data_IF_177855810754
#
_entry.id   IF_177855810754
#
_cell.length_a   1.000
_cell.length_b   1.000
_cell.length_c   1.000
_cell.angle_alpha   90.00
_cell.angle_beta   90.00
_cell.angle_gamma   90.00
#
_symmetry.space_group_name_H-M   'P 1'
#
loop_
_entity.id
_entity.type
_entity.pdbx_description
1 polymer ?
#
# COMPACT_ATOMS: atom_id res chain seq x y z
N UNK A 1 3.43 -11.70 -20.41
CA UNK A 1 4.03 -12.33 -19.29
C UNK A 1 2.82 -13.20 -19.59
N UNK A 2 3.52 -14.59 -19.52
CA UNK A 2 3.23 -16.36 -19.98
C UNK A 2 2.66 -16.86 -19.03
N UNK A 3 2.43 -17.85 -18.60
CA UNK A 3 1.79 -18.59 -18.11
C UNK A 3 2.23 -19.91 -18.28
N UNK A 4 3.21 -20.56 -17.88
CA UNK A 4 3.65 -21.78 -18.01
C UNK A 4 3.48 -22.84 -16.86
N UNK A 5 2.93 -24.37 -17.41
CA UNK A 5 2.88 -25.38 -16.16
C UNK A 5 3.98 -26.24 -15.97
N UNK A 6 4.70 -26.54 -15.63
CA UNK A 6 6.30 -27.59 -15.49
C UNK A 6 5.99 -28.59 -14.36
N UNK A 7 5.99 -29.95 -14.85
CA UNK A 7 5.83 -31.00 -13.81
C UNK A 7 7.69 -30.96 -13.29
N UNK A 8 7.68 -31.15 -12.03
CA UNK A 8 8.98 -30.94 -11.52
C UNK A 8 8.83 -32.10 -10.14
N UNK A 9 10.74 -33.01 -10.04
CA UNK A 9 10.43 -33.52 -9.18
C UNK A 9 9.93 -33.46 -7.46
N UNK A 10 9.72 -34.42 -6.59
CA UNK A 10 9.17 -33.85 -5.35
C UNK A 10 10.77 -33.20 -4.76
N UNK A 11 11.74 -33.77 -4.94
CA UNK A 11 13.19 -33.14 -4.56
C UNK A 11 13.43 -31.69 -4.83
N UNK A 12 13.22 -31.24 -6.34
CA UNK A 12 12.86 -30.05 -6.62
C UNK A 12 12.04 -29.36 -6.29
N UNK A 13 11.15 -29.96 -6.02
CA UNK A 13 9.18 -29.01 -5.17
C UNK A 13 10.21 -28.71 -4.34
N UNK A 14 10.55 -29.33 -3.10
CA UNK A 14 11.36 -29.03 -1.93
C UNK A 14 11.77 -27.87 -2.01
N UNK A 15 13.45 -28.30 -2.31
CA UNK A 15 13.83 -27.15 -2.87
C UNK A 15 13.94 -26.14 -3.50
N UNK A 16 13.01 -26.01 -3.98
CA UNK A 16 12.65 -24.60 -4.39
C UNK A 16 11.50 -24.17 -3.45
N UNK A 17 10.56 -24.64 -2.63
CA UNK A 17 9.70 -24.02 -2.13
C UNK A 17 10.45 -23.74 -0.46
N UNK A 18 11.38 -24.58 -0.19
CA UNK A 18 12.38 -23.87 1.04
C UNK A 18 12.97 -22.74 0.88
N UNK A 19 13.37 -22.98 -0.31
CA UNK A 19 14.05 -21.75 -0.66
C UNK A 19 15.95 -22.17 -1.08
N UNK A 20 16.13 -23.38 -1.07
CA UNK A 20 17.39 -23.53 -1.15
C UNK A 20 17.78 -23.84 -2.77
N UNK A 21 16.82 -23.92 -3.56
CA UNK A 21 16.64 -23.64 -5.02
C UNK A 21 15.99 -22.77 -5.19
N UNK A 22 16.84 -21.76 -6.17
CA UNK A 22 16.07 -19.92 -6.96
C UNK A 22 16.57 -20.37 -8.10
N UNK A 23 16.68 -21.49 -8.45
CA UNK A 23 16.93 -21.53 -10.35
C UNK A 23 16.73 -22.41 -10.72
N UNK A 24 15.46 -22.85 -12.21
CA UNK A 24 15.57 -23.86 -12.58
C UNK A 24 16.20 -24.10 -14.07
N UNK A 25 16.77 -25.20 -14.22
CA UNK A 25 17.19 -25.66 -15.81
C UNK A 25 16.47 -26.43 -16.66
N UNK A 26 15.90 -25.93 -17.67
CA UNK A 26 15.23 -26.26 -18.29
C UNK A 26 15.65 -26.27 -20.28
N UNK A 27 15.29 -26.91 -20.79
CA UNK A 27 15.61 -27.48 -22.10
C UNK A 27 14.77 -26.13 -23.17
N UNK A 28 15.51 -25.52 -23.78
CA UNK A 28 14.74 -23.87 -24.31
C UNK A 28 14.05 -24.03 -25.54
N UNK A 29 12.88 -25.21 -25.21
CA UNK A 29 11.40 -25.42 -26.22
C UNK A 29 10.89 -24.46 -26.32
N UNK A 30 10.97 -23.14 -25.48
CA UNK A 30 9.70 -21.88 -25.50
C UNK A 30 10.95 -20.82 -24.87
N UNK A 31 10.17 -19.34 -25.40
CA UNK A 31 11.02 -18.82 -25.09
C UNK A 31 10.44 -18.13 -23.70
N UNK A 32 11.41 -18.25 -23.06
CA UNK A 32 11.43 -17.51 -21.43
C UNK A 32 11.64 -16.27 -20.94
N UNK A 33 10.86 -15.19 -20.69
CA UNK A 33 10.98 -14.37 -20.20
C UNK A 33 10.97 -13.55 -19.06
N UNK A 34 11.99 -12.43 -18.63
CA UNK A 34 11.61 -11.78 -17.05
C UNK A 34 10.02 -11.64 -16.79
N UNK A 35 9.51 -11.59 -15.83
CA UNK A 35 8.51 -11.49 -15.52
C UNK A 35 7.13 -12.58 -16.02
N UNK A 36 7.52 -13.92 -16.77
CA UNK A 36 6.84 -14.90 -16.76
C UNK A 36 6.35 -15.69 -15.62
N UNK A 37 5.48 -16.63 -15.66
CA UNK A 37 4.92 -17.22 -14.12
C UNK A 37 5.51 -18.56 -14.60
N UNK A 38 5.77 -19.31 -13.73
CA UNK A 38 5.81 -20.65 -13.55
C UNK A 38 5.16 -21.48 -12.02
N UNK A 39 4.13 -22.64 -13.04
CA UNK A 39 2.99 -23.27 -12.00
C UNK A 39 4.00 -24.67 -12.33
N UNK A 40 4.79 -24.42 -10.77
CA UNK A 40 5.48 -26.00 -10.83
C UNK A 40 4.32 -26.35 -10.06
N UNK A 41 4.43 -28.13 -10.45
CA UNK A 41 3.41 -29.43 -10.41
C UNK A 41 4.30 -30.70 -10.16
N UNK A 42 3.88 -30.94 -8.81
CA UNK A 42 4.42 -32.28 -8.27
C UNK A 42 3.36 -33.11 -8.14
N UNK A 43 3.40 -34.52 -8.65
CA UNK A 43 2.60 -35.84 -8.55
C UNK A 43 3.17 -36.50 -7.64
N UNK A 44 2.54 -36.97 -6.34
CA UNK A 44 3.04 -37.98 -5.62
C UNK A 44 1.97 -39.33 -5.89
N UNK A 45 2.38 -40.51 -6.60
CA UNK A 45 1.24 -41.59 -6.21
C UNK A 45 0.07 -41.28 -7.08
N UNK A 46 -0.24 -40.79 -8.04
CA UNK A 46 -1.75 -40.13 -8.83
C UNK A 46 -2.64 -39.82 -7.67
N UNK A 47 -2.70 -39.28 -6.19
CA UNK A 47 -3.28 -39.27 -5.30
C UNK A 47 -3.31 -37.26 -4.87
N UNK A 48 -1.97 -37.21 -4.48
CA UNK A 48 -1.54 -35.86 -4.28
C UNK A 48 -0.43 -35.44 -5.48
N UNK A 49 -1.22 -34.34 -5.30
CA UNK A 49 -1.07 -32.88 -6.29
C UNK A 49 -0.85 -31.76 -5.36
N UNK A 50 0.71 -31.20 -5.47
CA UNK A 50 1.01 -30.18 -4.66
C UNK A 50 1.34 -29.12 -6.57
N UNK A 51 1.40 -28.02 -5.83
CA UNK A 51 1.43 -27.09 -6.93
C UNK A 51 1.71 -25.62 -6.45
N UNK A 52 3.00 -24.94 -6.46
CA UNK A 52 3.39 -23.51 -6.29
C UNK A 52 3.76 -23.06 -7.52
N UNK A 53 3.43 -21.44 -7.77
CA UNK A 53 3.64 -20.38 -8.14
C UNK A 53 4.90 -19.56 -8.26
N UNK A 54 5.89 -19.36 -9.30
CA UNK A 54 7.05 -18.85 -9.06
C UNK A 54 6.87 -18.24 -9.96
N UNK A 55 7.40 -16.74 -10.38
CA UNK A 55 8.06 -15.47 -10.90
C UNK A 55 9.47 -15.86 -11.85
N UNK A 56 9.53 -16.01 -13.37
CA UNK A 56 11.02 -15.86 -13.40
C UNK A 56 11.16 -14.19 -13.21
N UNK A 57 12.40 -14.20 -12.82
CA UNK A 57 12.92 -12.92 -12.73
C UNK A 57 14.50 -12.28 -14.03
N UNK A 58 14.70 -13.65 -14.11
CA UNK A 58 16.14 -13.36 -15.08
C UNK A 58 16.30 -14.87 -15.88
N UNK A 59 16.70 -14.53 -17.05
CA UNK A 59 17.14 -15.76 -17.96
C UNK A 59 17.88 -15.83 -18.58
N UNK A 60 19.03 -17.08 -18.24
CA UNK A 60 20.50 -16.85 -18.73
C UNK A 60 20.29 -18.06 -19.91
N UNK A 61 20.76 -18.27 -20.96
CA UNK A 61 21.15 -19.14 -21.93
C UNK A 61 22.23 -20.06 -21.99
N UNK A 62 22.28 -21.14 -21.72
CA UNK A 62 23.20 -22.09 -21.73
C UNK A 62 23.90 -22.31 -23.30
N UNK A 63 24.77 -21.64 -23.64
CA UNK A 63 25.48 -21.64 -25.29
C UNK A 63 25.92 -22.86 -25.54
N UNK A 64 25.53 -23.67 -26.70
CA UNK A 64 25.89 -24.66 -26.84
C UNK A 64 24.91 -26.15 -26.60
N UNK A 65 24.09 -25.92 -25.28
CA UNK A 65 23.58 -27.23 -25.32
C UNK A 65 22.19 -26.97 -25.19
N UNK A 66 21.33 -26.32 -25.80
CA UNK A 66 20.18 -25.93 -25.84
C UNK A 66 19.68 -25.80 -24.70
N UNK A 67 20.10 -25.63 -23.26
CA UNK A 67 19.57 -25.55 -22.23
C UNK A 67 19.48 -24.02 -21.80
N UNK A 68 18.11 -23.25 -21.01
CA UNK A 68 17.93 -22.11 -20.16
C UNK A 68 18.36 -21.93 -18.49
N UNK A 69 18.89 -21.31 -18.01
CA UNK A 69 18.71 -21.52 -16.31
C UNK A 69 17.89 -20.21 -16.12
N UNK A 70 16.60 -20.49 -15.89
CA UNK A 70 15.01 -19.56 -15.36
C UNK A 70 15.87 -19.61 -13.97
N UNK A 71 15.84 -17.60 -13.33
CA UNK A 71 16.38 -17.55 -12.08
C UNK A 71 14.71 -17.20 -11.51
N UNK A 72 14.35 -17.98 -10.10
CA UNK A 72 12.74 -17.85 -9.89
C UNK A 72 12.67 -17.25 -8.31
N UNK A 73 11.55 -16.77 -8.60
CA UNK A 73 11.16 -15.77 -6.91
C UNK A 73 9.42 -16.41 -6.66
N UNK A 74 9.50 -16.32 -5.54
CA UNK A 74 8.04 -16.77 -4.99
C UNK A 74 6.88 -16.04 -5.65
N UNK A 75 5.72 -16.37 -6.28
CA UNK A 75 5.03 -15.33 -6.52
C UNK A 75 3.81 -15.13 -5.84
N UNK A 76 4.68 -13.95 -4.79
CA UNK A 76 3.25 -13.56 -3.61
C UNK A 76 2.44 -11.91 -4.10
N UNK A 77 1.47 -11.86 -2.96
CA UNK A 77 0.52 -11.08 -3.09
C UNK A 77 1.52 -9.44 -2.46
N UNK A 78 1.68 -8.53 -3.61
CA UNK A 78 2.05 -6.94 -2.89
C UNK A 78 1.62 -6.56 -0.97
N UNK A 79 0.35 -7.17 -1.34
CA UNK A 79 -0.40 -6.28 -0.50
C UNK A 79 0.16 -7.44 1.56
N UNK A 80 -0.34 -8.65 1.10
CA UNK A 80 -0.56 -9.51 2.31
C UNK A 80 0.96 -10.42 2.29
N UNK A 81 1.71 -10.32 1.08
CA UNK A 81 3.34 -11.17 0.69
C UNK A 81 2.75 -12.96 0.69
N UNK A 82 2.00 -13.39 0.69
CA UNK A 82 1.28 -14.75 0.82
C UNK A 82 1.25 -15.00 -0.44
N UNK A 83 1.62 -16.52 -0.96
CA UNK A 83 1.42 -17.02 -1.99
C UNK A 83 -0.21 -16.50 -3.13
N UNK A 84 0.38 -16.54 -4.62
CA UNK A 84 -0.43 -15.93 -5.45
C UNK A 84 -0.86 -16.68 -6.85
N UNK A 85 -2.07 -17.29 -6.77
CA UNK A 85 -2.49 -17.91 -7.55
C UNK A 85 -2.15 -16.97 -9.16
N UNK A 86 -1.42 -17.49 -9.92
CA UNK A 86 -1.81 -16.89 -11.12
C UNK A 86 -2.65 -16.74 -12.25
N UNK A 87 -3.85 -17.51 -11.97
CA UNK A 87 -4.72 -17.35 -12.60
C UNK A 87 -6.09 -16.86 -11.92
N UNK A 88 -5.73 -16.21 -10.84
CA UNK A 88 -6.96 -15.74 -9.72
C UNK A 88 -6.29 -14.45 -9.53
N UNK A 89 -5.03 -13.96 -9.53
CA UNK A 89 -4.51 -12.51 -9.57
C UNK A 89 -5.32 -11.30 -9.90
N UNK A 90 -5.17 -10.54 -9.34
CA UNK A 90 -5.61 -8.74 -9.95
C UNK A 90 -4.57 -8.54 -9.93
N UNK A 91 -4.15 -7.71 -11.49
CA UNK A 91 -3.32 -6.11 -11.58
C UNK A 91 -3.83 -4.94 -11.11
N UNK A 92 -2.61 -4.23 -10.92
CA UNK A 92 -3.20 -2.40 -10.46
C UNK A 92 -2.17 -2.22 -10.77
N UNK A 93 -1.67 -1.45 -11.53
CA UNK A 93 -0.80 -0.04 -11.58
C UNK A 93 0.79 -0.82 -11.73
N UNK A 94 0.87 -2.30 -11.79
CA UNK A 94 2.10 -2.86 -12.16
C UNK A 94 2.04 -4.31 -11.07
N UNK A 95 1.32 -3.55 -10.04
CA UNK A 95 1.07 -4.63 -8.56
C UNK A 95 0.08 -6.33 -9.00
N UNK A 96 0.38 -6.85 -7.96
CA UNK A 96 -0.39 -7.98 -8.29
C UNK A 96 -1.03 -8.43 -7.20
N UNK A 97 -1.95 -8.75 -6.80
CA UNK A 97 -2.72 -8.51 -5.93
C UNK A 97 -4.05 -10.22 -5.52
N UNK A 98 -4.42 -10.42 -4.24
CA UNK A 98 -5.54 -11.15 -4.37
C UNK A 98 -6.91 -10.56 -4.40
N UNK A 99 -8.17 -10.86 -4.78
CA UNK A 99 -8.94 -9.77 -5.17
C UNK A 99 -9.38 -9.79 -4.32
N UNK A 100 -9.21 -9.86 -2.76
CA UNK A 100 -9.87 -9.38 -1.58
C UNK A 100 -8.88 -8.46 -0.96
N UNK A 101 -7.60 -8.94 -1.27
CA UNK A 101 -6.83 -7.73 -0.85
C UNK A 101 -7.00 -6.38 -1.61
N UNK A 102 -6.70 -6.51 -3.11
CA UNK A 102 -7.21 -5.62 -3.70
C UNK A 102 -8.85 -4.63 -2.77
N UNK A 103 -9.52 -5.08 -2.41
CA UNK A 103 -10.65 -4.91 -2.53
C UNK A 103 -10.73 -4.12 -1.10
N UNK A 104 -9.89 -4.38 -0.64
CA UNK A 104 -9.82 -4.43 0.90
C UNK A 104 -9.26 -2.57 1.04
N UNK A 105 -8.05 -2.89 0.48
CA UNK A 105 -7.17 -1.35 -0.04
C UNK A 105 -8.02 -0.45 -0.71
N UNK A 106 -9.10 -1.11 -1.67
CA UNK A 106 -9.74 0.19 -2.19
C UNK A 106 -10.83 0.98 -1.07
N UNK A 107 -11.24 0.14 -0.16
CA UNK A 107 -11.90 0.48 0.86
C UNK A 107 -11.35 1.33 1.95
N UNK A 108 -10.35 0.74 2.40
CA UNK A 108 -9.28 1.58 3.11
C UNK A 108 -8.83 3.39 2.76
N UNK A 109 -8.56 3.39 1.24
CA UNK A 109 -8.74 4.40 0.65
C UNK A 109 -10.03 5.35 0.41
N UNK A 110 -10.97 4.68 0.02
CA UNK A 110 -12.44 5.30 0.34
C UNK A 110 -12.31 6.11 2.04
N UNK A 111 -12.51 5.19 2.60
CA UNK A 111 -11.88 5.65 4.36
C UNK A 111 -11.21 6.70 4.76
N UNK A 112 -10.15 6.77 4.09
CA UNK A 112 -9.24 7.90 4.00
C UNK A 112 -10.19 8.75 3.11
N UNK A 113 -10.26 9.00 2.25
CA UNK A 113 -10.88 9.98 1.81
C UNK A 113 -12.77 10.39 2.06
N UNK A 114 -12.84 10.15 3.41
CA UNK A 114 -13.78 11.20 4.08
C UNK A 114 -13.54 12.66 4.45
N UNK A 115 -13.96 12.87 3.19
CA UNK A 115 -14.17 14.17 3.23
C UNK A 115 -13.99 15.16 4.49
N UNK A 116 -13.36 16.29 5.29
CA UNK A 116 -13.26 16.88 6.29
C UNK A 116 -14.95 16.96 6.88
N UNK A 117 -15.53 16.41 7.74
CA UNK A 117 -16.66 16.87 8.34
C UNK A 117 -16.46 18.37 8.80
N UNK A 118 -17.10 19.48 7.82
CA UNK A 118 -17.10 20.56 8.04
C UNK A 118 -18.58 20.64 9.17
N UNK A 119 -18.52 21.31 10.04
CA UNK A 119 -19.77 21.86 10.72
C UNK A 119 -19.78 23.32 11.05
N UNK A 120 -21.26 24.37 11.30
CA UNK A 120 -21.20 25.52 11.58
C UNK A 120 -20.86 25.69 12.84
N UNK A 121 -19.83 26.38 13.24
CA UNK A 121 -19.88 26.62 14.67
C UNK A 121 -20.14 28.17 14.81
N UNK A 122 -20.19 28.37 15.98
CA UNK A 122 -21.10 29.78 16.42
C UNK A 122 -19.73 30.38 17.55
N UNK A 123 -19.24 31.43 17.07
CA UNK A 123 -18.13 32.68 17.76
C UNK A 123 -18.80 32.95 18.91
N UNK A 124 -18.17 33.64 19.80
CA UNK A 124 -18.47 34.69 21.12
C UNK A 124 -19.62 35.77 20.06
N UNK A 125 -18.56 36.31 19.05
CA UNK A 125 -19.58 37.40 18.57
C UNK A 125 -20.91 36.90 17.65
N UNK A 126 -21.32 35.72 17.72
CA UNK A 126 -22.24 35.24 17.02
C UNK A 126 -22.54 35.48 15.58
N UNK A 127 -21.33 35.05 14.72
CA UNK A 127 -21.23 34.96 13.71
C UNK A 127 -20.70 33.50 13.80
N UNK A 128 -21.85 32.69 12.72
CA UNK A 128 -21.48 31.36 12.53
C UNK A 128 -20.20 31.43 10.91
N UNK A 129 -19.53 29.97 11.33
CA UNK A 129 -18.57 29.88 10.54
C UNK A 129 -18.17 28.34 10.18
N UNK A 130 -17.76 28.17 9.03
CA UNK A 130 -17.41 26.55 8.54
C UNK A 130 -16.02 26.16 9.88
N UNK A 131 -16.32 25.17 11.02
CA UNK A 131 -14.94 24.51 11.15
C UNK A 131 -14.90 23.22 10.66
N UNK A 132 -13.27 22.57 10.84
CA UNK A 132 -13.29 21.27 10.78
C UNK A 132 -13.66 20.30 12.18
N UNK A 133 -14.23 19.87 11.91
CA UNK A 133 -14.59 18.69 13.45
C UNK A 133 -13.18 17.86 14.03
N UNK A 134 -12.83 18.44 14.79
CA UNK A 134 -11.86 18.08 16.12
C UNK A 134 -12.27 17.84 16.95
N UNK A 135 -11.73 16.68 17.87
CA UNK A 135 -11.64 16.34 19.58
C UNK A 135 -10.91 17.19 19.23
N UNK A 136 -11.19 18.66 20.17
CA UNK A 136 -10.00 19.45 20.68
C UNK A 136 -10.98 20.29 21.85
N UNK A 137 -10.43 20.48 23.31
CA UNK A 137 -11.19 21.71 24.13
C UNK A 137 -10.60 22.82 24.43
N UNK A 138 -11.75 24.20 24.13
CA UNK A 138 -11.62 25.33 23.78
C UNK A 138 -12.20 25.58 23.19
N UNK A 139 -12.82 27.03 23.22
CA UNK A 139 -14.06 28.24 22.67
C UNK A 139 -13.15 27.85 21.35
N UNK A 140 -14.17 28.18 20.15
CA UNK A 140 -13.85 28.09 19.16
C UNK A 140 -14.43 29.35 18.36
N UNK A 141 -13.32 30.32 18.01
CA UNK A 141 -13.46 31.75 16.96
C UNK A 141 -13.57 31.93 15.85
N UNK A 142 -14.51 33.09 14.91
CA UNK A 142 -14.42 33.03 13.76
C UNK A 142 -12.72 34.04 13.58
N UNK A 143 -12.42 34.43 11.99
CA UNK A 143 -11.30 34.71 11.95
C UNK A 143 -11.19 36.35 12.27
N UNK A 144 -12.38 37.09 12.50
CA UNK A 144 -11.81 38.44 13.23
C UNK A 144 -11.50 38.31 14.31
N UNK A 145 -12.47 37.28 15.18
CA UNK A 145 -12.11 36.98 17.05
C UNK A 145 -10.95 36.29 17.24
N UNK A 146 -10.64 35.94 16.16
CA UNK A 146 -9.52 35.05 16.58
C UNK A 146 -7.89 36.13 16.13
N UNK A 147 -7.97 36.82 14.94
CA UNK A 147 -7.22 38.20 14.91
C UNK A 147 -7.11 39.11 16.37
N UNK A 148 -8.28 39.36 17.03
CA UNK A 148 -8.39 40.11 18.08
C UNK A 148 -7.65 39.22 19.43
N UNK A 149 -7.47 38.23 19.42
CA UNK A 149 -7.40 37.58 20.54
C UNK A 149 -5.60 37.20 20.68
N UNK A 150 -4.84 37.16 19.11
CA UNK A 150 -4.04 36.78 18.55
C UNK A 150 -3.28 38.69 18.77
N UNK A 151 -3.74 39.57 18.70
CA UNK A 151 -3.37 41.03 18.56
C UNK A 151 -3.13 41.58 20.39
N UNK A 152 -4.37 41.05 21.31
CA UNK A 152 -3.80 41.17 22.51
C UNK A 152 -2.72 40.19 23.23
N UNK A 153 -2.49 39.54 22.70
CA UNK A 153 -1.54 38.33 23.53
C UNK A 153 -0.16 39.12 22.79
N UNK A 154 -0.15 40.10 21.78
CA UNK A 154 1.10 40.64 21.06
C UNK A 154 1.32 42.26 21.84
N UNK A 155 0.48 42.59 22.24
CA UNK A 155 0.47 43.98 22.58
C UNK A 155 1.43 44.03 24.33
N UNK A 156 2.37 43.98 23.88
CA UNK A 156 3.44 44.13 24.97
C UNK A 156 3.56 45.56 25.09
N UNK A 157 2.32 46.62 25.47
CA UNK A 157 2.77 48.02 25.40
C UNK A 157 3.17 48.14 27.51
N UNK A 158 4.09 49.44 27.18
CA UNK A 158 4.38 49.63 28.60
C UNK A 158 3.25 49.66 29.81
N UNK A 159 3.35 49.45 31.01
CA UNK A 159 2.62 49.13 32.13
C UNK A 159 1.90 50.65 32.34
N UNK A 160 2.26 51.87 31.78
CA UNK A 160 1.76 53.49 31.93
C UNK A 160 0.95 53.22 30.72
N UNK A 161 1.06 53.23 29.39
CA UNK A 161 -0.20 53.31 28.20
C UNK A 161 -1.76 52.45 28.85
N UNK A 162 -1.56 51.18 29.57
CA UNK A 162 -2.93 50.70 30.11
C UNK A 162 -3.53 51.72 30.85
N UNK A 163 -3.01 52.51 32.23
CA UNK A 163 -3.73 53.24 33.17
C UNK A 163 -3.80 54.74 32.25
N UNK A 164 -4.11 55.10 31.51
CA UNK A 164 -4.48 55.94 30.58
C UNK A 164 -6.12 55.90 29.90
N UNK A 165 -5.84 54.49 29.48
CA UNK A 165 -7.21 53.81 28.59
C UNK A 165 -8.68 53.33 30.04
N UNK A 166 -7.86 53.80 31.17
CA UNK A 166 -9.06 52.65 31.70
C UNK A 166 -9.02 54.41 32.83
N UNK A 167 -9.15 55.84 33.08
CA UNK A 167 -9.34 56.65 33.31
C UNK A 167 -10.14 57.60 32.53
N UNK A 168 -10.33 57.43 31.26
CA UNK A 168 -10.83 58.37 30.20
C UNK A 168 -12.77 58.46 29.85
N UNK A 169 -13.09 57.62 31.33
CA UNK A 169 -14.14 57.61 31.51
C UNK A 169 -15.13 58.47 32.50
N UNK A 170 -14.94 60.25 32.36
CA UNK A 170 -15.92 60.94 32.85
C UNK A 170 -16.87 60.92 31.17
#
# INVERSE_FOLDING_TARGET
MVIYSIVVSGEEFDAITTGQKKAIVRLAERIYLPGDLLVLQYVFANMLFMQTAMMVTDVATIENTGYVVLSIEKHTCDYCKKGLDPYLMKLSGGDRYHADCLEKMKKERIVQRKAPAYEVGKCSCGKRFIVKKKQEYGAIHCEDCRLEQVMDDYYVGSPDELKDRHNSYE
#
